data_IF_605044248241
#
_entry.id   IF_605044248241
#
_cell.length_a   1.000
_cell.length_b   1.000
_cell.length_c   1.000
_cell.angle_alpha   90.00
_cell.angle_beta   90.00
_cell.angle_gamma   90.00
#
_symmetry.space_group_name_H-M   'P 1'
#
loop_
_entity.id
_entity.type
_entity.pdbx_description
1 polymer ?
#
# COMPACT_ATOMS: atom_id res chain seq x y z
N UNK A 1 62.71 26.20 -13.65
CA UNK A 1 62.21 25.57 -13.14
C UNK A 1 62.99 25.10 -11.72
N UNK A 2 62.83 25.45 -10.49
CA UNK A 2 62.47 25.64 -9.35
C UNK A 2 61.35 25.39 -8.53
N UNK A 3 61.04 24.77 -7.54
CA UNK A 3 59.47 24.93 -6.87
C UNK A 3 60.19 25.01 -5.48
N UNK A 4 59.71 25.52 -4.97
CA UNK A 4 60.02 26.21 -3.43
C UNK A 4 59.11 25.43 -2.56
N UNK A 5 59.14 24.27 -1.52
CA UNK A 5 58.87 24.17 -0.99
C UNK A 5 57.92 24.94 0.40
N UNK A 6 56.38 25.01 0.39
CA UNK A 6 55.79 25.80 1.13
C UNK A 6 55.30 24.91 2.84
N UNK A 7 55.81 25.33 3.80
CA UNK A 7 55.97 24.52 5.08
C UNK A 7 54.22 24.68 5.80
N UNK A 8 53.59 23.72 5.81
CA UNK A 8 52.33 23.05 6.74
C UNK A 8 52.49 23.87 7.78
N UNK A 9 51.84 25.01 8.37
CA UNK A 9 51.82 25.62 9.76
C UNK A 9 50.06 25.17 10.37
N UNK A 10 50.48 24.63 11.36
CA UNK A 10 49.28 24.33 12.24
C UNK A 10 48.32 25.11 13.13
N UNK A 11 47.11 25.06 13.50
CA UNK A 11 46.46 26.08 14.12
C UNK A 11 45.55 25.37 14.76
N UNK A 12 46.09 25.21 15.90
CA UNK A 12 45.44 24.56 17.19
C UNK A 12 44.73 25.83 17.72
N UNK A 13 43.44 25.07 18.76
CA UNK A 13 42.37 25.91 19.53
C UNK A 13 41.61 26.95 18.96
N UNK A 14 40.25 26.96 19.25
CA UNK A 14 39.46 26.07 20.39
C UNK A 14 37.95 27.16 20.74
N UNK A 15 36.72 26.17 19.61
CA UNK A 15 35.55 26.76 20.73
C UNK A 15 34.53 26.07 19.33
N UNK A 16 33.44 25.23 20.20
CA UNK A 16 32.13 24.90 19.79
C UNK A 16 31.64 25.04 18.83
N UNK A 17 31.16 23.92 18.43
CA UNK A 17 29.77 23.43 18.08
C UNK A 17 29.87 21.63 18.13
N UNK A 18 29.12 21.11 19.33
CA UNK A 18 28.98 20.07 19.23
C UNK A 18 27.88 19.50 17.68
N UNK A 19 28.93 18.88 17.16
CA UNK A 19 28.58 18.17 15.87
C UNK A 19 27.98 16.79 16.06
N UNK A 20 26.93 16.83 16.99
CA UNK A 20 25.72 15.25 17.14
C UNK A 20 26.33 14.96 15.43
N UNK A 21 26.65 13.95 16.17
CA UNK A 21 27.04 12.32 14.80
C UNK A 21 25.62 12.11 14.95
N UNK A 22 24.80 12.67 13.82
CA UNK A 22 23.57 11.93 13.84
C UNK A 22 24.09 10.48 12.92
N UNK A 23 23.88 9.98 13.72
CA UNK A 23 24.00 8.21 13.69
C UNK A 23 22.59 8.26 12.34
N UNK A 24 23.23 7.55 11.01
CA UNK A 24 22.35 7.61 10.03
C UNK A 24 21.81 5.94 10.29
N UNK A 25 20.61 5.91 11.35
CA UNK A 25 20.18 4.54 11.69
C UNK A 25 19.65 4.59 10.12
N UNK A 26 20.19 4.02 8.97
CA UNK A 26 19.58 3.42 8.12
C UNK A 26 18.63 2.54 8.70
N UNK A 27 17.27 3.16 9.30
CA UNK A 27 16.01 2.34 9.70
C UNK A 27 15.34 1.85 8.26
N UNK A 28 15.48 0.60 7.59
CA UNK A 28 14.92 -0.24 6.94
C UNK A 28 13.44 -0.13 7.47
N UNK A 29 12.72 0.61 7.53
CA UNK A 29 11.72 0.40 8.16
C UNK A 29 10.56 -0.91 7.36
N UNK A 30 11.25 -1.33 7.90
CA UNK A 30 10.46 -3.18 7.97
C UNK A 30 8.99 -3.02 8.21
N UNK A 31 7.94 -2.22 6.78
CA UNK A 31 6.67 -2.02 6.74
C UNK A 31 6.28 -3.27 6.88
N UNK A 32 5.68 -3.57 8.36
CA UNK A 32 4.81 -4.93 8.57
C UNK A 32 3.72 -4.62 8.02
N UNK A 33 4.00 -5.54 6.69
CA UNK A 33 2.75 -6.16 5.53
C UNK A 33 1.33 -6.35 6.51
N UNK A 34 0.49 -5.20 6.57
CA UNK A 34 -0.69 -5.59 6.76
C UNK A 34 -1.47 -6.66 6.33
N UNK A 35 -1.60 -7.76 7.22
CA UNK A 35 -2.62 -8.88 6.32
C UNK A 35 -3.62 -8.53 5.98
N UNK A 36 -3.63 -8.74 4.75
CA UNK A 36 -4.92 -8.62 4.22
C UNK A 36 -6.07 -9.75 4.28
N UNK A 37 -7.38 -9.61 5.24
CA UNK A 37 -7.92 -10.46 5.31
C UNK A 37 -9.38 -9.96 4.78
N UNK A 38 -9.82 -11.49 4.28
CA UNK A 38 -11.95 -11.00 3.61
C UNK A 38 -12.94 -10.64 4.66
N UNK A 39 -13.09 -9.59 4.93
CA UNK A 39 -14.17 -9.94 5.66
C UNK A 39 -15.83 -10.08 4.77
N UNK A 40 -16.83 -10.65 5.48
CA UNK A 40 -17.93 -10.84 4.72
C UNK A 40 -18.85 -9.96 5.55
N UNK A 41 -19.31 -8.78 4.55
CA UNK A 41 -19.90 -7.73 4.58
C UNK A 41 -21.78 -8.12 4.73
N UNK A 42 -22.36 -8.61 3.76
CA UNK A 42 -23.38 -8.64 3.57
C UNK A 42 -23.88 -10.62 3.20
N UNK A 43 -25.10 -11.24 3.05
CA UNK A 43 -25.23 -12.42 2.43
C UNK A 43 -26.82 -11.87 1.82
N UNK A 44 -27.26 -12.00 0.76
CA UNK A 44 -28.44 -11.79 0.15
C UNK A 44 -28.80 -13.53 -0.11
N UNK A 45 -30.42 -13.48 -0.43
CA UNK A 45 -30.90 -14.54 -0.46
C UNK A 45 -31.07 -14.88 -2.20
N UNK A 46 -30.97 -13.97 -3.10
CA UNK A 46 -30.94 -13.88 -4.37
C UNK A 46 -29.30 -12.61 -5.33
N UNK A 47 -28.60 -13.77 -5.95
CA UNK A 47 -27.37 -13.13 -6.75
C UNK A 47 -28.16 -11.67 -7.00
N UNK A 48 -29.25 -11.76 -8.07
CA UNK A 48 -29.40 -10.44 -8.80
C UNK A 48 -29.53 -9.10 -7.69
N UNK A 49 -30.08 -9.54 -6.81
CA UNK A 49 -29.91 -8.20 -5.01
C UNK A 49 -28.24 -8.03 -4.60
N UNK A 50 -27.94 -8.45 -4.34
CA UNK A 50 -26.51 -8.96 -4.42
C UNK A 50 -25.70 -7.89 -5.77
N UNK A 51 -25.86 -8.01 -6.64
CA UNK A 51 -24.96 -7.60 -7.80
C UNK A 51 -26.17 -5.90 -7.80
N UNK A 52 -27.18 -5.80 -7.62
CA UNK A 52 -27.70 -4.43 -7.76
C UNK A 52 -27.64 -3.06 -6.55
N UNK A 53 -27.28 -3.92 -5.41
CA UNK A 53 -26.35 -3.16 -4.40
C UNK A 53 -25.21 -2.47 -4.80
N UNK A 54 -24.49 -3.23 -5.58
CA UNK A 54 -23.00 -2.98 -6.12
C UNK A 54 -22.68 -2.18 -7.08
N UNK A 55 -23.72 -2.71 -7.68
CA UNK A 55 -23.36 -2.22 -9.32
C UNK A 55 -22.92 -0.62 -9.62
N UNK A 56 -23.31 0.25 -8.63
CA UNK A 56 -22.73 1.56 -8.73
C UNK A 56 -21.97 2.18 -8.74
N UNK A 57 -20.80 1.57 -7.77
CA UNK A 57 -19.73 1.73 -7.10
C UNK A 57 -18.44 0.47 -7.44
N UNK A 58 -18.95 -0.51 -8.22
CA UNK A 58 -18.23 -1.82 -8.03
C UNK A 58 -17.83 -2.28 -9.74
N UNK A 59 -16.95 -2.63 -10.40
CA UNK A 59 -16.89 -3.18 -11.84
C UNK A 59 -16.83 -4.52 -11.67
N UNK A 60 -16.86 -5.52 -12.18
CA UNK A 60 -16.55 -7.09 -12.62
C UNK A 60 -15.36 -6.91 -12.81
N UNK A 61 -14.29 -7.28 -12.56
CA UNK A 61 -12.54 -7.74 -13.03
C UNK A 61 -12.24 -9.26 -13.46
N UNK A 62 -12.99 -10.37 -13.06
CA UNK A 62 -12.58 -11.46 -13.46
C UNK A 62 -13.37 -12.03 -12.50
N UNK A 63 -13.68 -13.75 -13.13
CA UNK A 63 -14.49 -14.50 -12.58
C UNK A 63 -13.31 -15.84 -12.54
N UNK A 64 -13.54 -16.67 -10.64
CA UNK A 64 -12.89 -17.52 -10.98
C UNK A 64 -13.73 -18.90 -10.64
N UNK A 65 -13.67 -19.92 -11.07
CA UNK A 65 -14.38 -21.33 -10.77
C UNK A 65 -13.66 -22.12 -9.58
N UNK A 66 -14.10 -22.28 -8.81
CA UNK A 66 -13.52 -23.26 -6.97
C UNK A 66 -14.39 -24.34 -7.08
N UNK A 67 -13.84 -25.15 -6.49
CA UNK A 67 -14.57 -26.13 -5.59
C UNK A 67 -15.63 -26.23 -4.89
N UNK A 68 -15.74 -24.79 -3.80
CA UNK A 68 -16.77 -23.98 -3.81
C UNK A 68 -18.12 -23.72 -4.43
N UNK A 69 -17.61 -23.45 -5.85
CA UNK A 69 -18.53 -22.94 -6.87
C UNK A 69 -17.68 -21.47 -7.80
N UNK A 70 -18.77 -20.79 -8.26
CA UNK A 70 -18.97 -19.15 -8.31
C UNK A 70 -18.11 -18.21 -7.55
N UNK A 71 -16.71 -17.52 -7.97
CA UNK A 71 -16.13 -16.09 -7.27
C UNK A 71 -16.07 -15.19 -8.56
N UNK A 72 -16.76 -14.27 -7.92
CA UNK A 72 -16.97 -13.21 -8.75
C UNK A 72 -16.37 -11.73 -8.44
N UNK A 73 -15.11 -11.13 -9.12
CA UNK A 73 -14.17 -10.59 -7.89
C UNK A 73 -14.73 -8.71 -9.04
N UNK A 74 -14.69 -7.90 -8.13
CA UNK A 74 -14.43 -6.59 -8.49
C UNK A 74 -13.80 -6.03 -7.94
N UNK A 75 -13.72 -4.97 -8.68
CA UNK A 75 -12.56 -3.78 -8.56
C UNK A 75 -13.75 -2.16 -8.31
N UNK A 76 -13.25 -1.06 -7.51
CA UNK A 76 -13.67 -0.19 -6.95
C UNK A 76 -13.80 0.71 -8.23
N UNK A 77 -14.70 1.37 -8.39
CA UNK A 77 -14.58 2.11 -10.06
C UNK A 77 -14.17 3.62 -9.71
N UNK A 78 -14.03 3.55 -8.13
CA UNK A 78 -13.36 5.02 -7.78
C UNK A 78 -12.12 4.72 -8.16
N UNK A 79 -11.59 5.10 -9.72
CA UNK A 79 -10.25 5.11 -10.01
C UNK A 79 -9.87 6.67 -10.43
N UNK A 80 -9.26 7.25 -9.94
CA UNK A 80 -9.31 8.74 -9.95
C UNK A 80 -7.92 8.97 -10.39
N UNK A 81 -7.40 10.08 -11.32
CA UNK A 81 -6.01 10.29 -11.91
C UNK A 81 -5.51 10.95 -11.67
N UNK A 82 -5.70 11.96 -10.30
CA UNK A 82 -4.80 12.84 -9.43
C UNK A 82 -5.15 12.66 -7.50
N UNK A 83 -5.73 11.43 -6.78
CA UNK A 83 -6.32 11.21 -6.20
C UNK A 83 -5.93 9.20 -5.94
N UNK A 84 -5.57 8.92 -4.45
CA UNK A 84 -5.24 7.94 -4.15
C UNK A 84 -6.13 6.75 -5.01
N UNK A 85 -5.29 5.74 -5.69
CA UNK A 85 -6.70 4.76 -6.25
C UNK A 85 -7.22 3.95 -5.22
N UNK A 86 -8.59 3.97 -5.30
CA UNK A 86 -9.14 2.72 -4.30
C UNK A 86 -9.02 1.63 -4.32
N UNK A 87 -7.88 0.77 -3.23
CA UNK A 87 -7.12 -0.67 -3.76
C UNK A 87 -8.04 -1.46 -3.05
N UNK A 88 -9.30 -1.51 -2.60
CA UNK A 88 -10.12 -2.10 -1.92
C UNK A 88 -10.92 -3.11 -3.17
N UNK A 89 -10.79 -4.35 -3.17
CA UNK A 89 -11.16 -5.56 -3.50
C UNK A 89 -12.53 -6.24 -3.04
N UNK A 90 -13.26 -6.73 -3.82
CA UNK A 90 -14.99 -7.37 -3.52
C UNK A 90 -14.85 -8.88 -4.27
N UNK A 91 -15.34 -9.92 -3.59
CA UNK A 91 -15.85 -10.60 -4.19
C UNK A 91 -17.10 -11.25 -3.81
N UNK A 92 -17.72 -11.77 -4.85
CA UNK A 92 -19.53 -12.81 -4.67
C UNK A 92 -19.03 -14.00 -4.60
N UNK A 93 -20.12 -14.75 -4.19
CA UNK A 93 -19.70 -15.86 -3.99
C UNK A 93 -21.52 -16.61 -3.70
N UNK A 94 -21.99 -17.19 -4.14
CA UNK A 94 -23.27 -18.06 -3.80
C UNK A 94 -23.97 -16.88 -2.73
N UNK A 95 -23.92 -16.05 -3.97
CA UNK A 95 -25.10 -14.62 -2.97
C UNK A 95 -24.12 -14.13 -1.44
N UNK A 96 -23.23 -14.21 -1.27
CA UNK A 96 -22.14 -13.99 -0.10
C UNK A 96 -21.55 -12.74 -0.87
N UNK A 97 -21.26 -11.31 -0.09
CA UNK A 97 -20.49 -10.50 -0.51
C UNK A 97 -19.62 -10.40 0.35
N UNK A 98 -18.45 -10.11 -0.20
CA UNK A 98 -16.85 -10.03 1.23
C UNK A 98 -15.83 -8.93 0.69
N UNK A 99 -15.24 -8.34 1.81
CA UNK A 99 -14.77 -7.04 1.07
C UNK A 99 -13.74 -7.18 1.47
N UNK A 100 -12.48 -6.94 1.16
CA UNK A 100 -10.92 -7.38 1.36
C UNK A 100 -10.33 -5.51 1.99
N UNK A 101 -10.18 -5.75 3.30
CA UNK A 101 -9.63 -4.74 3.98
C UNK A 101 -8.21 -4.52 3.91
N UNK A 102 -7.54 -3.33 3.80
CA UNK A 102 -5.72 -3.19 3.90
C UNK A 102 -5.65 -2.93 5.12
#
# INVERSE_FOLDING_TARGET
MEVIQIPQYESETSDAEMVEENHEINEKINKKRRLKYWIKEATYDNPCEAEASIENQWSKHYTNYTEQGRKVYYRCKRRKRRDPQCNVSMYMSQAKLNFRQN
#
